data_IF_413921860169
#
_entry.id   IF_413921860169
#
_cell.length_a   1.000
_cell.length_b   1.000
_cell.length_c   1.000
_cell.angle_alpha   90.00
_cell.angle_beta   90.00
_cell.angle_gamma   90.00
#
_symmetry.space_group_name_H-M   'P 1'
#
loop_
_entity.id
_entity.type
_entity.pdbx_description
1 polymer ?
#
# COMPACT_ATOMS: atom_id res chain seq x y z
N UNK A 1 -19.11 12.25 12.89
CA UNK A 1 -19.28 10.87 12.30
C UNK A 1 -18.43 10.04 12.92
N UNK A 2 -18.26 8.53 13.41
CA UNK A 2 -17.85 7.48 14.02
C UNK A 2 -17.07 7.06 12.38
N UNK A 3 -15.52 7.30 12.16
CA UNK A 3 -14.31 7.10 10.98
C UNK A 3 -13.65 6.24 11.33
N UNK A 4 -13.36 5.28 10.77
CA UNK A 4 -12.07 4.16 11.07
C UNK A 4 -11.48 4.24 10.15
N UNK A 5 -10.04 4.54 10.13
CA UNK A 5 -9.11 4.56 8.88
C UNK A 5 -8.49 2.84 9.38
N UNK A 6 -8.07 2.32 8.22
CA UNK A 6 -8.08 0.78 8.25
C UNK A 6 -6.66 0.52 7.21
N UNK A 7 -5.49 0.88 7.25
CA UNK A 7 -4.86 0.07 6.49
C UNK A 7 -4.06 -1.32 6.99
N UNK A 8 -2.46 -1.83 6.00
CA UNK A 8 -1.82 -2.86 6.57
C UNK A 8 -1.37 -2.25 7.44
N UNK A 9 -0.44 -1.79 6.86
CA UNK A 9 0.92 -1.00 7.90
C UNK A 9 0.90 0.36 8.12
N UNK A 10 1.55 0.50 9.14
CA UNK A 10 1.57 1.94 10.21
C UNK A 10 3.16 2.12 10.79
N UNK A 11 4.29 1.15 10.35
CA UNK A 11 5.37 0.86 10.65
C UNK A 11 6.24 2.16 11.21
N UNK A 12 6.31 1.86 9.37
CA UNK A 12 7.20 3.30 8.63
C UNK A 12 6.65 4.23 7.90
N UNK A 13 7.07 5.01 7.42
CA UNK A 13 6.61 5.73 6.01
C UNK A 13 6.54 5.49 5.06
N UNK A 14 5.63 5.67 4.27
CA UNK A 14 5.68 5.50 2.87
C UNK A 14 4.19 5.97 2.28
N UNK A 15 3.65 6.13 1.19
CA UNK A 15 2.89 6.73 0.62
C UNK A 15 1.77 6.18 0.94
N UNK A 16 0.91 5.43 1.31
CA UNK A 16 -0.04 4.48 1.84
C UNK A 16 -0.22 5.32 3.17
N UNK A 17 0.94 5.37 4.25
CA UNK A 17 1.16 5.68 5.52
C UNK A 17 0.77 7.51 5.79
N UNK A 18 1.33 8.11 4.93
CA UNK A 18 1.45 9.35 4.52
C UNK A 18 0.01 9.91 4.11
N UNK A 19 -1.09 8.55 3.24
CA UNK A 19 -1.92 9.09 2.92
C UNK A 19 -3.20 8.94 4.26
N UNK A 20 -2.89 7.75 4.94
CA UNK A 20 -3.81 7.54 5.97
C UNK A 20 -3.59 8.54 6.57
N UNK A 21 -2.39 9.21 7.40
CA UNK A 21 -2.10 10.02 8.31
C UNK A 21 -2.92 11.30 7.86
N UNK A 22 -2.64 11.94 6.33
CA UNK A 22 -3.08 13.33 6.08
C UNK A 22 -4.91 13.22 6.21
N UNK A 23 -5.73 11.52 5.64
CA UNK A 23 -7.22 11.66 5.89
C UNK A 23 -7.40 11.67 7.34
N UNK A 24 -6.97 11.55 7.93
CA UNK A 24 -7.22 11.64 9.70
C UNK A 24 -6.89 12.75 10.19
N UNK A 25 -6.07 13.57 10.15
CA UNK A 25 -5.93 15.02 10.58
C UNK A 25 -6.94 16.05 9.86
N UNK A 26 -7.34 15.65 8.30
CA UNK A 26 -8.18 16.40 8.04
C UNK A 26 -9.64 15.65 8.17
N UNK A 27 -10.20 15.04 8.25
CA UNK A 27 -11.22 14.06 8.74
C UNK A 27 -11.68 14.71 10.35
N UNK A 28 -10.46 14.77 11.33
CA UNK A 28 -10.61 15.53 12.75
C UNK A 28 -10.48 16.95 12.65
N UNK A 29 -9.73 17.50 11.68
CA UNK A 29 -10.12 19.33 11.60
C UNK A 29 -11.68 19.22 11.47
N UNK A 30 -12.46 18.05 10.60
CA UNK A 30 -14.26 18.59 10.08
C UNK A 30 -15.05 18.24 11.54
N UNK A 31 -13.93 17.78 12.70
CA UNK A 31 -14.67 17.51 13.73
C UNK A 31 -15.21 15.79 13.92
N UNK A 32 -15.14 15.39 13.07
CA UNK A 32 -15.77 13.61 13.00
C UNK A 32 -14.61 12.71 14.34
N UNK A 33 -15.45 12.10 14.72
CA UNK A 33 -14.66 10.87 15.41
C UNK A 33 -13.63 9.61 14.96
N UNK A 34 -12.40 10.09 14.74
CA UNK A 34 -11.40 9.39 13.97
C UNK A 34 -10.56 8.21 14.84
N UNK A 35 -10.95 7.06 14.80
CA UNK A 35 -10.24 6.22 14.91
C UNK A 35 -8.84 5.65 13.68
N UNK A 36 -7.68 4.49 14.15
CA UNK A 36 -7.04 4.05 12.99
C UNK A 36 -6.80 2.67 14.00
N UNK A 37 -6.98 1.62 12.67
CA UNK A 37 -6.51 0.57 12.50
C UNK A 37 -5.39 -0.09 11.59
N UNK A 38 -4.77 -0.32 12.31
CA UNK A 38 -3.28 -1.37 11.08
C UNK A 38 -3.01 -2.55 11.71
N UNK A 39 -3.03 -3.69 10.91
CA UNK A 39 -1.87 -4.89 11.17
C UNK A 39 -0.71 -4.83 11.56
N UNK A 40 0.08 -4.39 11.03
CA UNK A 40 1.32 -4.04 11.32
C UNK A 40 1.42 -2.68 11.74
N UNK A 41 1.60 -2.28 13.22
CA UNK A 41 1.58 -1.10 14.30
C UNK A 41 2.95 -0.63 13.88
N UNK A 42 3.46 0.99 14.26
CA UNK A 42 4.43 1.00 14.93
C UNK A 42 4.54 2.87 14.85
N UNK A 43 5.24 3.76 13.97
CA UNK A 43 6.16 5.05 13.91
C UNK A 43 4.81 6.02 13.72
N UNK A 44 4.11 5.30 12.60
CA UNK A 44 3.08 6.34 12.22
C UNK A 44 1.51 5.88 13.14
N UNK A 45 1.37 4.81 13.71
CA UNK A 45 0.31 4.63 14.62
C UNK A 45 0.78 5.38 16.02
N UNK A 46 1.60 5.54 16.00
CA UNK A 46 2.15 6.39 17.65
C UNK A 46 2.02 8.33 16.91
N UNK A 47 1.88 8.24 15.61
CA UNK A 47 2.27 9.89 15.40
C UNK A 47 0.44 10.40 15.53
N UNK A 48 -0.53 9.24 14.75
CA UNK A 48 -1.74 9.20 15.27
C UNK A 48 -2.36 9.07 16.41
N UNK A 49 -1.82 8.51 17.52
CA UNK A 49 -2.26 8.66 18.25
C UNK A 49 -2.16 9.70 19.35
N UNK A 50 -1.30 10.36 19.33
CA UNK A 50 -0.09 11.68 19.72
C UNK A 50 -1.37 12.96 19.01
N UNK A 51 -1.60 12.68 17.90
CA UNK A 51 -2.57 13.58 16.97
C UNK A 51 -4.36 13.39 17.71
N UNK A 52 -4.55 12.46 18.67
CA UNK A 52 -5.57 12.31 19.13
C UNK A 52 -6.47 11.34 18.53
N UNK A 53 -6.02 10.54 16.79
CA UNK A 53 -6.62 9.87 16.61
C UNK A 53 -6.50 8.37 17.22
N UNK A 54 -6.80 7.56 18.47
CA UNK A 54 -6.65 6.36 18.69
C UNK A 54 -6.78 5.31 18.37
N UNK A 55 -5.95 4.07 18.21
CA UNK A 55 -6.19 2.76 18.06
C UNK A 55 -7.87 2.37 18.27
N UNK A 56 -7.84 1.31 17.15
CA UNK A 56 -9.87 1.07 17.10
C UNK A 56 -10.42 0.59 18.64
N UNK A 57 -11.03 1.37 18.68
CA UNK A 57 -12.07 0.74 20.26
C UNK A 57 -13.09 0.42 20.30
N UNK A 58 -14.18 1.11 19.14
CA UNK A 58 -15.42 1.20 18.72
C UNK A 58 -15.92 -0.72 18.52
N UNK A 59 -16.82 -0.54 18.77
CA UNK A 59 -17.97 -1.67 18.16
C UNK A 59 -18.86 -1.61 16.78
N UNK A 60 -18.63 -0.22 16.53
CA UNK A 60 -19.11 -0.03 15.15
C UNK A 60 -18.74 1.51 14.60
N UNK A 61 -18.90 1.74 13.30
CA UNK A 61 -18.38 3.12 12.84
C UNK A 61 -19.01 3.46 11.54
N UNK A 62 -19.35 4.04 11.56
CA UNK A 62 -20.81 4.75 10.36
C UNK A 62 -19.98 4.36 9.13
N UNK A 63 -18.72 5.36 9.07
CA UNK A 63 -17.66 4.71 8.12
C UNK A 63 -16.34 4.06 8.54
N UNK A 64 -16.00 3.32 7.68
CA UNK A 64 -14.44 2.73 7.29
C UNK A 64 -13.88 2.94 6.13
N UNK A 65 -12.84 3.76 6.06
CA UNK A 65 -12.26 3.95 4.92
C UNK A 65 -10.78 3.10 4.63
N UNK A 66 -10.88 2.03 3.98
CA UNK A 66 -9.61 1.16 4.00
C UNK A 66 -8.56 0.79 2.83
N UNK A 67 -7.36 0.68 2.78
CA UNK A 67 -6.58 0.96 1.71
C UNK A 67 -6.39 -0.58 1.22
N UNK A 68 -6.69 -1.40 1.91
CA UNK A 68 -6.12 -3.06 2.32
C UNK A 68 -7.16 -3.58 1.58
N UNK A 69 -6.89 -4.80 0.98
CA UNK A 69 -7.66 -6.21 1.11
C UNK A 69 -7.98 -7.02 2.54
N UNK A 70 -6.95 -7.23 3.11
CA UNK A 70 -6.30 -8.25 4.21
C UNK A 70 -7.32 -7.10 5.73
N UNK A 71 -7.08 -5.85 5.30
CA UNK A 71 -7.91 -5.16 6.38
C UNK A 71 -9.14 -5.35 6.29
N UNK A 72 -10.00 -4.77 4.79
CA UNK A 72 -11.23 -4.93 4.97
C UNK A 72 -11.56 -6.37 4.96
N UNK A 73 -11.34 -7.45 5.08
CA UNK A 73 -11.61 -9.07 5.79
C UNK A 73 -11.82 -8.51 7.02
N UNK A 74 -11.38 -7.55 7.88
CA UNK A 74 -11.02 -7.57 9.28
C UNK A 74 -12.23 -6.76 9.61
N UNK A 75 -12.56 -5.54 8.88
CA UNK A 75 -13.02 -4.35 9.29
C UNK A 75 -14.58 -4.44 8.98
N UNK A 76 -14.93 -5.07 7.82
CA UNK A 76 -16.54 -5.15 7.24
C UNK A 76 -17.71 -5.27 8.54
N UNK A 77 -17.04 -6.27 9.24
CA UNK A 77 -18.53 -6.51 9.85
C UNK A 77 -18.47 -5.17 10.83
N UNK A 78 -17.52 -4.42 10.77
CA UNK A 78 -17.88 -2.91 11.64
C UNK A 78 -18.29 -1.54 11.56
N UNK A 79 -18.40 -1.49 10.00
CA UNK A 79 -19.16 -0.32 9.46
C UNK A 79 -19.30 -0.17 8.21
N UNK A 80 -19.48 0.54 7.25
CA UNK A 80 -19.84 0.98 6.00
C UNK A 80 -18.07 0.77 5.07
N UNK A 81 -18.09 0.04 4.43
CA UNK A 81 -16.46 -0.06 4.01
C UNK A 81 -16.34 1.11 2.93
N UNK A 82 -15.86 1.72 2.70
CA UNK A 82 -15.37 2.06 1.02
C UNK A 82 -13.40 1.55 1.03
N UNK A 83 -12.99 0.91 0.02
CA UNK A 83 -12.31 0.20 -0.16
C UNK A 83 -11.24 1.00 -1.08
N UNK A 84 -10.00 1.90 -0.91
CA UNK A 84 -9.43 2.90 -2.15
C UNK A 84 -8.08 1.84 -2.21
N UNK A 85 -8.09 1.25 -4.05
CA UNK A 85 -7.37 0.92 -4.23
C UNK A 85 -6.10 1.97 -4.97
N UNK A 86 -4.89 1.34 -4.50
CA UNK A 86 -3.80 2.45 -5.19
C UNK A 86 -2.84 1.93 -6.22
N UNK A 87 -3.12 0.86 -6.51
CA UNK A 87 -2.64 -0.37 -7.40
C UNK A 87 -2.84 -1.57 -8.67
N UNK A 88 -2.40 -1.84 -9.73
CA UNK A 88 -3.20 -2.96 -10.34
C UNK A 88 -2.21 -4.11 -10.20
N UNK A 89 -1.12 -3.60 -9.31
CA UNK A 89 -0.29 -5.11 -9.31
C UNK A 89 -0.05 -5.33 -7.89
N UNK A 90 0.10 -5.08 -7.06
CA UNK A 90 0.07 -5.72 -5.70
C UNK A 90 -0.75 -6.01 -5.00
N UNK A 91 -0.79 -7.54 -4.43
CA UNK A 91 -2.14 -8.42 -4.02
C UNK A 91 -2.58 -7.07 -2.86
N UNK A 92 -1.97 -6.82 -2.15
CA UNK A 92 -2.95 -6.53 -0.97
C UNK A 92 -3.72 -4.98 -1.40
N UNK A 93 -3.28 -4.84 -2.57
CA UNK A 93 -3.98 -3.44 -2.69
C UNK A 93 -4.92 -3.86 -4.13
N UNK A 94 -5.41 -4.97 -4.08
CA UNK A 94 -6.67 -5.78 -4.62
C UNK A 94 -8.17 -5.15 -4.25
N UNK A 95 -9.25 -5.29 -5.19
CA UNK A 95 -10.31 -5.42 -4.29
C UNK A 95 -10.36 -6.16 -3.55
N UNK A 96 -11.20 -5.89 -2.09
CA UNK A 96 -11.67 -7.20 -1.49
C UNK A 96 -13.40 -7.09 -1.68
N UNK A 97 -13.92 -8.69 -2.07
CA UNK A 97 -15.54 -8.65 -2.62
C UNK A 97 -15.89 -7.88 -0.71
N UNK A 98 -15.35 -7.86 0.57
CA UNK A 98 -16.24 -7.28 1.37
C UNK A 98 -16.39 -5.92 1.69
N UNK A 99 -15.62 -5.42 0.83
CA UNK A 99 -16.12 -3.59 0.37
C UNK A 99 -17.90 -3.59 -0.10
N UNK A 100 -18.14 -2.45 0.35
CA UNK A 100 -19.12 -1.85 0.12
C UNK A 100 -19.43 -1.25 -1.08
N UNK A 101 -17.88 -0.05 -0.94
CA UNK A 101 -17.48 0.32 -2.29
C UNK A 101 -16.39 0.81 -2.47
N UNK A 102 -15.93 1.09 -3.51
CA UNK A 102 -14.71 0.94 -3.96
C UNK A 102 -14.18 2.59 -4.89
N UNK A 103 -12.84 2.98 -4.35
CA UNK A 103 -12.37 4.11 -4.87
C UNK A 103 -10.96 3.86 -5.32
N UNK A 104 -11.12 4.28 -7.10
CA UNK A 104 -9.53 4.06 -7.34
C UNK A 104 -8.59 5.38 -7.75
N UNK A 105 -7.48 5.11 -7.23
CA UNK A 105 -6.68 6.66 -6.93
C UNK A 105 -6.39 7.32 -8.38
N UNK A 106 -6.88 6.74 -9.93
CA UNK A 106 -6.37 6.77 -10.93
C UNK A 106 -7.50 6.17 -11.93
N UNK A 107 -7.69 6.76 -13.12
CA UNK A 107 -8.65 6.05 -13.85
C UNK A 107 -7.87 4.93 -14.78
N UNK A 108 -6.65 4.60 -14.63
CA UNK A 108 -6.00 3.26 -14.70
C UNK A 108 -6.71 2.37 -13.73
N UNK A 109 -6.83 2.58 -12.34
CA UNK A 109 -7.51 1.34 -11.40
C UNK A 109 -8.76 1.59 -11.75
N UNK A 110 -9.39 2.40 -12.23
CA UNK A 110 -10.97 2.99 -11.99
C UNK A 110 -11.08 1.48 -13.04
N UNK A 111 -10.71 1.31 -14.50
CA UNK A 111 -10.61 0.58 -15.17
C UNK A 111 -10.39 -0.82 -14.87
N UNK A 112 -9.07 -0.95 -14.28
CA UNK A 112 -9.09 -2.44 -13.26
C UNK A 112 -9.99 -3.00 -12.68
N UNK A 113 -10.66 -2.22 -12.18
CA UNK A 113 -11.80 -2.39 -11.04
C UNK A 113 -12.73 -3.10 -11.54
N UNK A 114 -13.23 -1.97 -12.66
CA UNK A 114 -14.12 -2.46 -13.60
C UNK A 114 -14.01 -3.60 -14.26
N UNK A 115 -13.13 -3.80 -14.84
CA UNK A 115 -12.19 -4.90 -15.39
C UNK A 115 -12.68 -6.79 -14.51
N UNK A 116 -12.79 -6.35 -13.10
CA UNK A 116 -12.63 -7.28 -11.65
C UNK A 116 -14.03 -7.70 -11.53
N UNK A 117 -14.80 -6.29 -12.40
CA UNK A 117 -16.64 -6.74 -11.84
C UNK A 117 -16.90 -5.70 -10.72
N UNK A 118 -16.19 -4.91 -10.46
CA UNK A 118 -16.45 -3.55 -9.22
C UNK A 118 -17.06 -2.18 -9.91
N UNK A 119 -17.61 -2.01 -9.45
CA UNK A 119 -18.09 -0.12 -9.87
C UNK A 119 -17.26 0.83 -8.86
N UNK A 120 -16.88 1.94 -9.61
CA UNK A 120 -15.67 2.77 -8.74
C UNK A 120 -15.80 4.12 -8.93
N UNK A 121 -15.24 4.49 -8.38
CA UNK A 121 -15.00 6.54 -8.42
C UNK A 121 -14.01 6.63 -8.70
N UNK A 122 -13.03 7.43 -9.24
CA UNK A 122 -12.24 7.80 -8.78
C UNK A 122 -11.96 9.17 -8.27
N UNK A 123 -10.75 9.08 -7.16
CA UNK A 123 -10.65 10.38 -6.30
C UNK A 123 -8.73 9.93 -6.08
N UNK A 124 -7.99 10.56 -6.29
CA UNK A 124 -6.86 10.52 -6.29
C UNK A 124 -6.47 11.41 -5.06
N UNK A 125 -4.66 10.59 -4.72
CA UNK A 125 -4.46 10.66 -3.90
C UNK A 125 -4.10 12.14 -3.09
N UNK A 126 -5.37 12.32 -2.28
CA UNK A 126 -4.98 13.56 -1.64
C UNK A 126 -3.41 13.93 -0.83
N UNK A 127 -2.85 15.18 -1.27
CA UNK A 127 -2.08 15.87 -0.17
C UNK A 127 -2.17 16.76 0.99
N UNK A 128 -1.54 16.85 1.99
CA UNK A 128 -1.93 17.66 2.90
C UNK A 128 -0.84 18.89 2.65
N UNK A 129 -1.63 19.88 2.13
CA UNK A 129 -0.86 20.77 0.86
C UNK A 129 -0.85 21.85 2.45
N UNK A 130 -0.96 21.80 3.60
CA UNK A 130 -0.50 22.35 4.84
C UNK A 130 0.62 22.54 5.35
N UNK A 131 1.23 20.82 5.36
CA UNK A 131 2.85 20.25 5.32
C UNK A 131 3.07 20.40 4.30
N UNK A 132 2.61 19.88 3.10
CA UNK A 132 3.51 20.53 2.24
C UNK A 132 3.44 21.45 1.40
N UNK A 133 4.03 22.42 1.58
CA UNK A 133 3.97 23.62 1.12
C UNK A 133 5.69 24.52 0.39
N UNK A 134 5.98 25.20 -0.66
CA UNK A 134 6.82 25.91 -0.42
C UNK A 134 7.48 26.51 0.69
N UNK A 135 8.92 26.11 1.27
CA UNK A 135 9.02 26.78 2.33
C UNK A 135 10.64 27.81 2.28
N UNK A 136 10.99 27.72 0.42
CA UNK A 136 11.86 28.27 0.34
C UNK A 136 11.96 28.46 -1.30
N UNK A 137 12.07 29.41 -1.90
CA UNK A 137 12.24 29.76 -3.79
C UNK A 137 12.71 28.78 -4.03
N UNK A 138 12.49 28.18 -5.22
CA UNK A 138 13.53 27.70 -6.23
C UNK A 138 14.61 28.42 -7.33
N UNK A 139 15.46 28.16 -7.38
CA UNK A 139 16.49 28.82 -8.41
C UNK A 139 15.84 28.75 -9.39
N UNK A 140 16.43 30.39 -10.64
CA UNK A 140 16.06 30.77 -11.39
C UNK A 140 16.04 29.62 -12.20
N UNK A 141 17.32 29.06 -12.22
CA UNK A 141 17.97 27.61 -13.62
C UNK A 141 18.54 26.33 -12.52
N UNK A 142 18.27 25.58 -12.84
CA UNK A 142 18.32 24.06 -12.21
C UNK A 142 19.56 24.28 -11.83
N UNK A 143 19.73 24.05 -10.86
CA UNK A 143 20.94 23.59 -9.63
C UNK A 143 20.92 21.99 -8.53
N UNK A 144 19.77 21.75 -8.34
CA UNK A 144 19.51 21.01 -7.07
C UNK A 144 18.20 19.60 -8.10
N UNK A 145 18.87 18.70 -8.01
CA UNK A 145 17.77 17.97 -8.43
C UNK A 145 17.54 16.61 -7.48
N UNK A 146 16.78 16.45 -6.49
CA UNK A 146 15.86 15.78 -5.64
C UNK A 146 15.74 14.34 -6.54
N UNK A 147 15.70 12.72 -5.91
CA UNK A 147 15.61 11.40 -6.94
C UNK A 147 15.21 11.44 -5.38
N UNK A 148 13.73 10.48 -5.40
CA UNK A 148 12.40 10.14 -4.77
C UNK A 148 12.43 8.83 -5.38
N UNK A 149 13.49 8.02 -6.28
CA UNK A 149 13.28 7.18 -6.39
C UNK A 149 13.36 5.88 -5.43
N UNK A 150 12.88 4.63 -5.57
CA UNK A 150 12.47 3.47 -4.97
C UNK A 150 13.96 2.66 -5.43
N UNK A 151 14.24 2.64 -7.08
CA UNK A 151 15.34 1.60 -7.61
C UNK A 151 17.09 2.70 -7.60
N UNK A 152 17.68 1.79 -6.80
CA UNK A 152 19.18 2.38 -6.75
C UNK A 152 19.80 2.65 -8.04
N UNK A 153 19.45 1.55 -8.98
CA UNK A 153 19.60 1.38 -10.59
C UNK A 153 19.18 2.82 -11.13
N UNK A 154 17.99 3.13 -10.93
CA UNK A 154 17.54 4.21 -11.27
C UNK A 154 18.27 5.74 -10.32
N UNK A 155 18.66 6.01 -9.24
CA UNK A 155 19.50 6.52 -8.77
C UNK A 155 20.72 6.96 -8.99
N UNK A 156 21.44 6.17 -9.20
CA UNK A 156 23.02 5.84 -10.22
C UNK A 156 22.50 6.57 -11.07
N UNK A 157 21.77 6.25 -12.12
CA UNK A 157 21.77 6.78 -13.59
C UNK A 157 21.14 8.51 -13.45
N UNK A 158 20.95 8.88 -12.52
CA UNK A 158 19.94 9.88 -12.25
C UNK A 158 21.30 10.94 -11.77
N UNK A 159 21.93 10.25 -10.97
CA UNK A 159 23.21 10.88 -9.96
C UNK A 159 24.29 11.56 -11.29
N UNK A 160 24.46 10.43 -12.53
CA UNK A 160 25.30 10.11 -13.70
C UNK A 160 25.16 11.22 -14.13
N UNK A 161 23.67 11.61 -14.69
CA UNK A 161 23.33 12.79 -15.42
C UNK A 161 23.57 13.90 -14.96
N UNK A 162 23.43 13.99 -13.46
CA UNK A 162 23.13 15.12 -12.91
C UNK A 162 24.65 15.92 -12.95
N UNK A 163 25.94 14.66 -12.39
CA UNK A 163 27.21 15.10 -12.22
C UNK A 163 27.43 15.81 -14.08
N UNK A 164 26.77 14.79 -15.14
CA UNK A 164 27.71 15.13 -16.53
C UNK A 164 26.85 16.71 -16.60
N UNK A 165 25.87 16.96 -15.89
CA UNK A 165 25.23 18.04 -16.02
C UNK A 165 25.86 19.34 -15.44
N UNK A 166 26.08 19.11 -14.44
CA UNK A 166 27.07 20.21 -13.44
C UNK A 166 25.88 20.90 -11.95
N UNK A 167 25.17 19.40 -11.72
CA UNK A 167 23.81 19.91 -11.33
C UNK A 167 23.93 18.94 -9.99
N UNK A 168 23.70 19.83 -8.67
CA UNK A 168 23.98 19.02 -6.96
C UNK A 168 22.56 17.95 -7.30
N UNK A 169 23.07 16.74 -6.74
CA UNK A 169 22.35 15.78 -6.56
C UNK A 169 22.02 15.31 -5.31
N UNK A 170 20.50 14.94 -5.01
CA UNK A 170 20.38 14.74 -3.41
C UNK A 170 18.83 13.47 -3.82
N UNK A 171 19.27 12.59 -2.70
CA UNK A 171 18.00 11.22 -3.01
C UNK A 171 17.74 10.61 -1.56
N UNK A 172 16.91 10.29 -1.62
CA UNK A 172 15.96 9.43 -0.57
C UNK A 172 15.30 8.85 -0.89
N UNK A 173 15.62 7.27 -0.12
CA UNK A 173 15.05 6.18 -0.65
C UNK A 173 14.21 5.74 0.28
N UNK A 174 12.93 5.51 0.30
CA UNK A 174 12.09 5.08 1.43
C UNK A 174 12.58 3.61 1.97
N UNK A 175 13.03 2.44 1.43
CA UNK A 175 13.20 1.45 2.14
C UNK A 175 15.01 1.57 2.90
N UNK A 176 15.51 2.51 2.69
CA UNK A 176 17.05 2.77 3.34
C UNK A 176 17.47 3.79 4.54
N UNK A 177 16.16 5.14 3.92
CA UNK A 177 16.51 6.07 4.52
C UNK A 177 14.65 6.77 4.78
N UNK A 178 14.29 6.18 6.02
CA UNK A 178 12.99 6.57 6.14
C UNK A 178 12.37 7.50 7.11
N UNK A 179 12.74 9.05 6.32
CA UNK A 179 12.41 10.06 6.59
C UNK A 179 11.16 10.33 6.44
N UNK A 180 10.52 10.69 7.64
CA UNK A 180 9.09 11.35 7.70
C UNK A 180 8.86 12.65 7.54
N UNK A 181 9.57 13.59 7.58
CA UNK A 181 10.11 15.25 6.99
C UNK A 181 10.64 15.28 5.87
N UNK A 182 10.07 14.30 4.93
CA UNK A 182 10.58 14.37 3.41
C UNK A 182 10.40 15.54 2.74
N UNK A 183 9.19 16.58 3.05
CA UNK A 183 8.85 18.19 3.03
C UNK A 183 9.97 19.06 2.87
N UNK A 184 11.03 18.85 3.71
CA UNK A 184 12.06 19.53 4.32
C UNK A 184 13.36 19.23 3.01
N UNK A 185 13.27 18.09 2.85
CA UNK A 185 14.06 17.31 1.79
C UNK A 185 13.78 18.01 0.30
N UNK A 186 12.80 18.19 0.28
CA UNK A 186 11.93 18.43 -1.04
C UNK A 186 12.14 19.99 -1.31
N UNK A 187 11.78 20.49 -0.29
CA UNK A 187 12.21 22.23 0.01
C UNK A 187 13.90 22.61 -0.39
N UNK A 188 14.59 21.55 -0.44
CA UNK A 188 16.00 21.81 -0.77
C UNK A 188 16.30 21.31 -2.17
N UNK A 189 15.97 21.03 -3.01
CA UNK A 189 15.89 21.19 -4.17
C UNK A 189 14.59 22.13 -5.62
N UNK A 190 15.27 22.05 -6.74
CA UNK A 190 14.49 22.65 -7.90
C UNK A 190 13.77 21.77 -8.67
N UNK A 191 13.94 20.99 -8.62
CA UNK A 191 13.59 19.56 -9.21
C UNK A 191 13.36 18.19 -9.09
N UNK A 192 12.70 17.25 -8.29
CA UNK A 192 12.25 16.17 -8.13
C UNK A 192 11.73 15.26 -9.04
N UNK A 193 12.57 13.90 -8.98
CA UNK A 193 12.69 13.17 -10.05
C UNK A 193 11.68 11.56 -9.42
N UNK A 194 10.63 11.21 -9.48
CA UNK A 194 9.75 10.04 -8.73
C UNK A 194 8.75 10.13 -9.56
N UNK A 195 7.60 9.13 -9.26
CA UNK A 195 6.66 8.51 -9.14
C UNK A 195 5.14 8.51 -8.33
N UNK A 196 4.23 8.56 -8.63
CA UNK A 196 2.83 8.93 -7.90
C UNK A 196 3.03 9.51 -6.78
N UNK A 197 2.80 9.18 -5.67
CA UNK A 197 2.75 10.26 -4.65
C UNK A 197 3.97 11.23 -4.07
N UNK A 198 5.33 10.49 -4.38
CA UNK A 198 6.67 11.77 -4.84
C UNK A 198 6.62 12.39 -5.42
N UNK A 199 5.62 12.65 -6.83
CA UNK A 199 5.38 13.33 -7.66
C UNK A 199 4.79 14.86 -7.54
N UNK A 200 3.25 13.93 -6.31
CA UNK A 200 2.52 14.83 -5.42
C UNK A 200 2.59 15.69 -4.40
N UNK A 201 3.67 15.40 -3.42
CA UNK A 201 3.78 16.00 -2.78
C UNK A 201 5.04 16.64 -3.24
N UNK A 202 6.17 17.01 -4.03
CA UNK A 202 7.12 17.70 -5.46
C UNK A 202 6.48 18.49 -5.33
N UNK A 203 5.12 18.64 -6.08
CA UNK A 203 4.38 19.18 -6.69
C UNK A 203 3.72 20.62 -5.41
N UNK A 204 3.41 19.59 -4.94
CA UNK A 204 2.70 20.29 -3.42
C UNK A 204 3.61 21.35 -2.54
N UNK A 205 4.96 21.01 -2.26
CA UNK A 205 5.98 22.08 -1.89
C UNK A 205 6.43 22.85 -3.12
N UNK A 206 5.76 23.01 -4.59
CA UNK A 206 5.94 23.77 -5.45
C UNK A 206 7.76 23.34 -6.27
N UNK A 207 7.53 22.51 -6.35
CA UNK A 207 9.22 21.92 -7.39
C UNK A 207 8.46 21.47 -8.70
N UNK A 208 9.45 21.35 -9.52
CA UNK A 208 9.28 21.29 -10.76
C UNK A 208 9.51 19.74 -10.42
N UNK A 209 8.51 18.82 -11.42
CA UNK A 209 8.76 17.23 -11.43
C UNK A 209 9.17 16.60 -12.53
N UNK A 210 9.55 15.58 -12.80
CA UNK A 210 9.90 14.62 -13.91
C UNK A 210 9.91 13.50 -13.18
N UNK A 211 8.80 12.77 -13.90
CA UNK A 211 8.39 11.23 -13.81
C UNK A 211 9.39 10.43 -14.13
N UNK A 212 9.98 9.44 -13.35
CA UNK A 212 10.75 8.65 -13.68
C UNK A 212 11.29 7.91 -13.01
N UNK A 213 11.30 6.50 -13.25
CA UNK A 213 11.98 5.59 -11.86
C UNK A 213 12.05 3.81 -12.99
N UNK A 214 13.03 3.16 -11.84
CA UNK A 214 12.84 1.87 -12.67
C UNK A 214 12.45 0.67 -11.28
N UNK A 215 11.19 0.22 -11.53
CA UNK A 215 10.65 -0.72 -10.99
C UNK A 215 10.79 -2.19 -11.14
N UNK A 216 11.15 -3.30 -10.62
CA UNK A 216 11.51 -4.44 -10.90
C UNK A 216 9.89 -4.90 -11.04
N UNK A 217 9.27 -4.37 -10.07
CA UNK A 217 7.44 -5.34 -10.09
C UNK A 217 6.96 -4.51 -11.15
N UNK A 218 7.31 -3.61 -12.11
CA UNK A 218 6.71 -3.00 -13.45
C UNK A 218 7.61 -3.78 -14.34
N UNK A 219 7.58 -5.25 -13.91
CA UNK A 219 8.59 -6.02 -15.48
C UNK A 219 9.95 -5.66 -15.21
N UNK A 220 10.83 -5.01 -14.93
CA UNK A 220 12.32 -4.54 -14.74
C UNK A 220 12.46 -3.16 -15.58
N UNK A 221 11.36 -2.29 -15.74
CA UNK A 221 11.03 -1.52 -17.08
C UNK A 221 11.68 -0.12 -16.29
N UNK A 222 12.34 0.69 -16.94
CA UNK A 222 12.42 2.45 -17.00
C UNK A 222 11.23 2.86 -17.24
N UNK A 223 10.24 3.44 -16.43
CA UNK A 223 9.22 3.87 -16.63
C UNK A 223 9.51 5.51 -16.19
N UNK A 224 9.14 6.58 -17.70
CA UNK A 224 9.24 8.34 -17.47
C UNK A 224 8.27 8.59 -18.40
N UNK A 225 7.75 9.49 -17.91
CA UNK A 225 6.65 10.30 -18.70
C UNK A 225 7.44 11.89 -19.22
N UNK A 226 8.48 12.29 -18.40
CA UNK A 226 8.99 13.26 -18.77
C UNK A 226 8.92 14.60 -17.38
N UNK A 227 9.35 15.64 -17.80
CA UNK A 227 8.88 17.02 -17.49
C UNK A 227 7.19 17.05 -17.16
N UNK A 228 6.63 17.31 -15.89
CA UNK A 228 5.05 17.41 -15.48
C UNK A 228 4.99 18.84 -15.84
N UNK A 229 3.98 19.29 -17.18
CA UNK A 229 3.56 20.82 -17.42
C UNK A 229 1.95 20.44 -17.76
N UNK A 230 1.57 21.87 -17.92
CA UNK A 230 -0.10 22.02 -18.32
C UNK A 230 -0.43 20.77 -19.27
N UNK A 231 0.25 20.12 -20.51
CA UNK A 231 -0.09 19.84 -21.65
C UNK A 231 0.01 18.05 -21.13
N UNK A 232 0.78 17.89 -20.33
CA UNK A 232 0.72 16.11 -20.11
C UNK A 232 0.38 15.67 -18.63
N UNK A 233 0.13 16.66 -17.70
CA UNK A 233 -0.47 16.40 -16.42
C UNK A 233 -1.78 15.53 -16.41
N UNK A 234 -2.67 15.68 -17.30
CA UNK A 234 -4.04 15.07 -17.29
C UNK A 234 -4.18 13.26 -17.65
N UNK A 235 -2.87 13.18 -18.58
CA UNK A 235 -2.36 11.95 -19.03
C UNK A 235 -1.60 11.26 -18.10
N UNK A 236 -1.23 12.05 -17.50
CA UNK A 236 0.24 11.53 -16.38
C UNK A 236 -0.76 10.95 -14.90
N UNK A 237 -1.28 12.04 -14.72
CA UNK A 237 -2.60 11.52 -13.77
C UNK A 237 -3.73 10.36 -14.02
N UNK A 238 -3.79 10.28 -15.12
CA UNK A 238 -4.92 9.01 -15.87
C UNK A 238 -4.11 7.57 -15.13
N UNK A 239 -2.97 7.43 -14.89
CA UNK A 239 -1.96 6.61 -14.67
C UNK A 239 -1.34 6.85 -13.19
N UNK A 240 -1.70 7.67 -12.06
CA UNK A 240 -1.20 8.27 -11.01
C UNK A 240 0.31 8.69 -11.30
N UNK A 241 0.77 9.29 -11.98
CA UNK A 241 2.19 9.47 -12.50
C UNK A 241 3.00 8.53 -12.20
N UNK A 242 2.78 7.08 -12.80
CA UNK A 242 3.27 5.81 -12.34
C UNK A 242 4.73 5.57 -13.69
N UNK A 243 4.59 7.21 -14.92
CA UNK A 243 5.83 6.42 -15.58
C UNK A 243 4.61 5.88 -17.06
N UNK A 244 3.86 4.91 -16.75
CA UNK A 244 3.02 4.50 -17.44
C UNK A 244 2.75 5.13 -18.72
N UNK A 245 2.07 6.43 -18.26
CA UNK A 245 0.98 6.84 -19.45
C UNK A 245 2.29 7.01 -20.66
N UNK A 246 2.93 7.60 -20.67
CA UNK A 246 4.09 7.60 -21.63
C UNK A 246 5.20 6.81 -22.33
N UNK A 247 5.60 5.79 -21.01
CA UNK A 247 6.76 4.72 -21.22
C UNK A 247 8.06 5.54 -21.77
N UNK A 248 8.33 6.69 -21.76
CA UNK A 248 9.60 6.84 -22.44
C UNK A 248 10.92 6.43 -21.69
N UNK A 249 11.74 6.21 -22.69
CA UNK A 249 13.21 5.47 -22.28
C UNK A 249 14.18 6.45 -22.57
N UNK A 250 15.18 6.65 -21.57
CA UNK A 250 16.06 7.89 -21.63
C UNK A 250 17.46 7.19 -21.65
N UNK A 251 18.34 7.61 -22.84
CA UNK A 251 19.72 7.61 -22.26
C UNK A 251 20.34 9.34 -21.70
N UNK A 252 21.73 8.92 -21.32
CA UNK A 252 22.06 10.06 -20.36
C UNK A 252 22.03 11.66 -21.34
N UNK A 253 22.31 11.52 -22.58
CA UNK A 253 21.85 12.59 -23.42
C UNK A 253 20.00 13.26 -23.01
N UNK A 254 19.54 12.37 -23.34
CA UNK A 254 18.07 12.74 -23.93
C UNK A 254 17.48 12.97 -22.42
N UNK A 255 17.72 12.17 -21.01
CA UNK A 255 17.58 12.19 -19.52
C UNK A 255 18.16 14.20 -19.02
N UNK A 256 19.03 14.33 -19.67
CA UNK A 256 20.14 15.54 -19.45
C UNK A 256 18.91 16.92 -20.38
N UNK A 257 18.79 16.65 -21.31
CA UNK A 257 17.82 17.39 -22.32
C UNK A 257 16.04 17.53 -21.58
N UNK A 258 15.83 16.58 -21.42
CA UNK A 258 14.62 16.55 -20.35
C UNK A 258 14.64 17.32 -18.98
N UNK A 259 15.90 17.25 -18.37
CA UNK A 259 16.11 18.03 -16.97
C UNK A 259 16.09 19.73 -17.63
N UNK A 260 16.81 20.46 -18.43
CA UNK A 260 17.02 21.23 -19.23
C UNK A 260 15.59 21.64 -19.28
N UNK A 261 14.61 21.17 -19.27
CA UNK A 261 13.24 21.71 -19.44
C UNK A 261 12.78 22.73 -17.99
N UNK A 262 13.25 22.52 -17.09
CA UNK A 262 13.02 23.46 -16.12
C UNK A 262 13.06 24.47 -16.18
N UNK A 263 11.94 25.09 -15.59
CA UNK A 263 12.08 26.76 -15.71
C UNK A 263 10.85 26.63 -13.87
N UNK A 264 10.87 27.46 -13.30
CA UNK A 264 10.61 28.27 -12.09
C UNK A 264 8.85 28.67 -12.11
N UNK A 265 9.00 28.55 -13.15
CA UNK A 265 7.22 28.49 -13.87
C UNK A 265 6.36 27.12 -13.61
N UNK A 266 7.26 26.12 -14.07
CA UNK A 266 6.83 24.71 -13.49
C UNK A 266 6.69 24.57 -12.12
N UNK A 267 7.56 25.53 -11.68
CA UNK A 267 7.47 25.11 -9.77
C UNK A 267 6.24 26.11 -9.22
N UNK A 268 5.84 27.58 -9.72
CA UNK A 268 4.70 27.68 -9.49
C UNK A 268 3.38 26.95 -9.72
N UNK A 269 3.63 26.76 -10.70
CA UNK A 269 1.83 26.08 -11.92
C UNK A 269 1.77 24.44 -10.35
N UNK A 270 3.37 23.73 -10.76
CA UNK A 270 2.97 22.68 -9.90
C UNK A 270 2.35 22.66 -8.55
N UNK A 271 2.77 24.33 -7.92
CA UNK A 271 1.84 24.39 -6.38
C UNK A 271 0.70 24.44 -6.33
N UNK A 272 0.21 25.26 -7.73
CA UNK A 272 -1.54 25.86 -7.84
C UNK A 272 -2.04 24.49 -8.36
N UNK A 273 -1.75 23.39 -9.24
CA UNK A 273 -2.31 22.42 -10.03
C UNK A 273 -2.56 21.19 -8.68
N UNK A 274 -1.50 21.39 -7.37
CA UNK A 274 -1.92 20.82 -6.69
C UNK A 274 -2.68 21.04 -5.27
N UNK A 275 -2.53 22.17 -5.18
CA UNK A 275 -4.18 22.83 -4.38
C UNK A 275 -5.37 22.76 -5.14
N UNK A 276 -5.28 23.13 -6.27
CA UNK A 276 -6.56 23.14 -7.40
C UNK A 276 -6.93 21.12 -7.33
N UNK A 277 -6.05 20.56 -7.30
CA UNK A 277 -6.31 19.03 -7.73
C UNK A 277 -6.28 17.85 -6.84
N UNK A 278 -5.10 18.37 -5.76
CA UNK A 278 -4.74 17.12 -4.92
C UNK A 278 -4.57 17.12 -3.22
N UNK A 279 -5.11 18.48 -3.36
CA UNK A 279 -5.38 18.58 -1.93
C UNK A 279 -6.71 18.01 -1.22
N UNK A 280 -6.02 17.36 -0.11
CA UNK A 280 -6.85 16.40 0.79
C UNK A 280 -7.59 16.64 1.68
N UNK A 281 -8.03 17.91 1.50
CA UNK A 281 -9.48 18.65 1.89
C UNK A 281 -10.04 18.79 0.87
N UNK A 282 -10.09 18.37 -0.75
CA UNK A 282 -11.41 18.43 -2.02
C UNK A 282 -10.99 16.93 -1.66
N UNK A 283 -10.03 15.79 -1.56
CA UNK A 283 -10.13 14.26 -1.56
C UNK A 283 -11.31 13.56 -0.21
N UNK A 284 -11.46 14.48 1.30
CA UNK A 284 -12.19 14.06 2.17
C UNK A 284 -13.78 14.35 1.78
N UNK A 285 -13.71 15.32 1.41
CA UNK A 285 -15.06 16.18 0.79
C UNK A 285 -15.53 14.81 -0.47
N UNK A 286 -15.06 14.50 -0.88
CA UNK A 286 -15.29 13.45 -2.22
C UNK A 286 -15.85 12.41 -1.89
N UNK A 287 -14.77 11.25 -0.77
CA UNK A 287 -15.27 10.49 0.10
C UNK A 287 -16.31 10.84 0.80
N UNK A 288 -16.50 12.18 1.63
CA UNK A 288 -17.77 12.26 2.35
C UNK A 288 -19.44 12.20 1.42
N UNK A 289 -19.13 12.74 0.24
CA UNK A 289 -20.08 12.86 -0.55
C UNK A 289 -20.37 11.52 -1.04
N UNK A 290 -19.43 10.59 -1.93
CA UNK A 290 -18.99 9.54 -1.81
C UNK A 290 -20.65 8.49 -1.26
N UNK A 291 -19.75 8.50 -0.01
CA UNK A 291 -20.60 7.94 1.36
C UNK A 291 -21.96 8.95 1.42
N UNK A 292 -22.26 9.88 1.17
CA UNK A 292 -23.79 10.52 1.62
C UNK A 292 -24.31 10.12 0.13
N UNK A 293 -24.37 9.44 -0.67
CA UNK A 293 -25.01 9.37 -1.58
C UNK A 293 -26.05 8.21 -1.80
N UNK A 294 -27.86 8.88 -1.45
CA UNK A 294 -28.58 7.81 -0.55
C UNK A 294 -28.69 6.09 -1.72
N UNK A 295 -28.12 5.91 -2.94
CA UNK A 295 -28.38 4.51 -3.97
C UNK A 295 -27.60 3.58 -3.76
N UNK A 296 -26.32 4.51 -2.95
CA UNK A 296 -25.11 2.90 -2.82
C UNK A 296 -25.38 3.04 -1.48
N UNK A 297 -26.48 3.03 -0.19
CA UNK A 297 -26.58 3.24 0.88
C UNK A 297 -27.90 1.71 1.29
N UNK A 298 -29.20 1.82 -0.35
CA UNK A 298 -30.05 0.77 -0.02
C UNK A 298 -29.96 -0.89 -0.36
N UNK A 299 -28.92 -0.74 -0.63
CA UNK A 299 -28.44 -2.23 -1.11
C UNK A 299 -27.67 -2.61 0.06
N UNK A 300 -26.92 -2.14 0.82
CA UNK A 300 -26.62 -2.34 1.80
C UNK A 300 -27.04 -3.23 3.35
N UNK A 301 -27.87 -3.31 3.29
CA UNK A 301 -29.00 -4.27 4.42
C UNK A 301 -28.47 -5.79 4.16
N UNK A 302 -29.37 -5.50 2.93
CA UNK A 302 -29.13 -7.20 2.65
C UNK A 302 -28.17 -7.68 2.31
N UNK A 303 -26.95 -7.15 1.54
CA UNK A 303 -26.12 -7.70 1.33
C UNK A 303 -25.17 -8.00 2.19
N UNK A 304 -25.33 -7.24 3.99
CA UNK A 304 -24.36 -7.74 4.28
C UNK A 304 -25.01 -8.94 5.46
N UNK A 305 -26.56 -9.34 5.72
CA UNK A 305 -26.98 -10.51 6.15
C UNK A 305 -26.77 -11.31 5.63
N UNK A 306 -26.18 -11.00 4.16
CA UNK A 306 -26.20 -12.43 3.40
C UNK A 306 -24.53 -13.10 3.50
N UNK A 307 -23.75 -11.71 3.74
CA UNK A 307 -22.23 -12.05 3.87
C UNK A 307 -21.78 -12.53 5.07
N UNK A 308 -23.05 -11.52 5.92
CA UNK A 308 -22.52 -12.66 7.28
C UNK A 308 -22.94 -13.81 7.45
N UNK A 309 -23.79 -14.69 6.66
CA UNK A 309 -23.64 -15.81 6.74
C UNK A 309 -22.76 -16.69 6.22
N UNK A 310 -22.45 -16.43 5.05
CA UNK A 310 -21.15 -16.99 4.38
C UNK A 310 -19.97 -17.08 5.34
N UNK A 311 -19.60 -16.11 5.86
CA UNK A 311 -18.34 -15.46 6.71
C UNK A 311 -18.82 -16.05 8.16
N UNK A 312 -20.07 -16.74 8.19
CA UNK A 312 -20.54 -17.50 9.84
C UNK A 312 -19.71 -18.99 9.68
N UNK A 313 -20.25 -19.38 8.24
CA UNK A 313 -19.98 -20.43 7.48
C UNK A 313 -18.63 -21.18 7.45
N UNK A 314 -17.75 -20.21 6.71
CA UNK A 314 -16.08 -20.24 6.49
C UNK A 314 -15.31 -19.99 7.62
N UNK A 315 -16.13 -19.07 8.79
CA UNK A 315 -15.13 -19.25 9.73
C UNK A 315 -15.18 -20.25 11.00
N UNK A 316 -16.79 -20.84 10.68
CA UNK A 316 -16.97 -22.22 11.09
C UNK A 316 -16.19 -23.49 10.55
N UNK A 317 -16.24 -23.58 9.34
CA UNK A 317 -15.36 -24.55 8.57
C UNK A 317 -13.63 -24.63 9.38
N UNK A 318 -13.14 -23.18 8.60
CA UNK A 318 -11.99 -23.08 9.36
C UNK A 318 -11.29 -23.13 10.63
N UNK A 319 -12.33 -23.24 11.72
CA UNK A 319 -12.54 -23.73 13.02
C UNK A 319 -12.40 -24.76 13.38
N UNK A 320 -13.39 -25.10 12.55
CA UNK A 320 -13.78 -26.93 12.71
C UNK A 320 -12.27 -27.67 11.95
N UNK A 321 -11.43 -27.05 10.83
CA UNK A 321 -10.30 -27.64 10.27
C UNK A 321 -9.11 -27.41 11.02
N UNK A 322 -9.20 -26.21 12.20
CA UNK A 322 -8.13 -25.64 12.82
C UNK A 322 -8.43 -26.62 13.95
N UNK A 323 -9.17 -27.48 14.49
CA UNK A 323 -9.23 -28.74 15.50
C UNK A 323 -8.54 -29.94 15.06
N UNK A 324 -9.22 -29.94 13.90
CA UNK A 324 -8.56 -31.22 13.22
C UNK A 324 -7.34 -31.34 13.21
N UNK A 325 -6.84 -30.15 12.62
CA UNK A 325 -5.61 -29.95 12.80
C UNK A 325 -4.49 -29.98 13.85
N UNK A 326 -5.12 -29.64 15.52
CA UNK A 326 -4.88 -29.82 16.86
C UNK A 326 -4.55 -31.67 16.81
N UNK A 327 -6.08 -31.71 16.79
CA UNK A 327 -6.03 -33.51 17.08
C UNK A 327 -4.90 -33.79 16.78
N UNK A 328 -4.82 -33.53 15.24
CA UNK A 328 -3.60 -34.57 14.24
C UNK A 328 -2.22 -34.33 14.82
N UNK A 329 -2.00 -33.33 15.76
CA UNK A 329 -1.02 -32.54 16.22
C UNK A 329 -0.86 -33.11 17.50
N UNK A 330 -1.84 -33.38 18.08
CA UNK A 330 -1.73 -34.10 19.48
C UNK A 330 -1.54 -35.93 18.77
N UNK A 331 -2.04 -36.35 18.23
CA UNK A 331 -2.36 -37.67 17.93
C UNK A 331 -0.41 -38.29 17.34
N UNK A 332 -0.05 -37.07 16.37
CA UNK A 332 1.29 -37.26 16.08
C UNK A 332 2.27 -37.46 17.00
N UNK A 333 1.97 -36.35 18.02
CA UNK A 333 2.87 -36.05 19.21
C UNK A 333 3.03 -37.27 19.87
N UNK A 334 1.63 -38.40 20.40
CA UNK A 334 1.13 -39.27 21.10
C UNK A 334 2.45 -40.60 20.33
N UNK A 335 2.08 -40.56 19.19
CA UNK A 335 2.92 -41.64 18.29
C UNK A 335 4.47 -41.09 18.37
N UNK A 336 4.72 -40.37 18.27
CA UNK A 336 6.10 -40.10 18.66
C UNK A 336 7.16 -40.26 20.14
N UNK A 337 5.92 -39.95 21.19
CA UNK A 337 6.41 -40.59 22.23
C UNK A 337 6.17 -41.81 22.25
N UNK A 338 5.31 -42.64 21.99
CA UNK A 338 5.24 -44.29 21.45
C UNK A 338 6.64 -44.79 20.95
N UNK A 339 7.03 -44.28 20.16
CA UNK A 339 7.98 -44.55 19.11
C UNK A 339 9.50 -44.54 20.12
N UNK A 340 9.50 -43.33 20.70
CA UNK A 340 10.60 -43.25 21.93
C UNK A 340 10.48 -44.14 22.82
N UNK A 341 9.19 -44.53 23.45
CA UNK A 341 9.50 -45.71 24.49
C UNK A 341 9.71 -46.57 23.83
N UNK A 342 9.39 -47.33 22.72
CA UNK A 342 9.40 -48.23 21.98
C UNK A 342 11.39 -48.35 21.91
N UNK A 343 11.55 -47.24 21.67
CA UNK A 343 13.40 -47.39 20.94
C UNK A 343 14.00 -47.60 22.14
N UNK A 344 13.66 -47.08 23.33
CA UNK A 344 14.30 -47.47 24.93
C UNK A 344 14.12 -48.87 25.25
N UNK A 345 12.93 -49.35 25.21
CA UNK A 345 12.92 -50.64 25.38
C UNK A 345 13.80 -51.72 24.40
N UNK A 346 13.72 -51.39 23.02
CA UNK A 346 14.82 -52.63 22.12
C UNK A 346 16.37 -51.65 22.08
N UNK A 347 16.54 -50.70 22.59
CA UNK A 347 17.88 -50.37 22.96
C UNK A 347 18.21 -51.50 24.18
N UNK A 348 17.80 -52.08 25.06
CA UNK A 348 18.11 -52.95 26.03
C UNK A 348 18.12 -54.15 25.49
N UNK A 349 17.37 -54.66 24.52
CA UNK A 349 16.78 -55.91 24.27
C UNK A 349 18.26 -56.29 22.34
N UNK A 350 19.06 -55.52 22.33
CA UNK A 350 20.11 -55.65 21.30
C UNK A 350 19.63 -56.11 20.11
N UNK A 351 20.48 -55.87 19.12
CA UNK A 351 20.68 -55.67 17.56
C UNK A 351 19.52 -56.75 16.80
N UNK A 352 19.31 -57.42 16.99
CA UNK A 352 18.33 -58.01 16.21
C UNK A 352 16.80 -57.53 15.34
N UNK A 353 16.36 -56.65 15.48
CA UNK A 353 15.13 -56.03 15.60
C UNK A 353 15.58 -54.06 14.84
N UNK A 354 16.56 -54.23 14.02
CA UNK A 354 17.10 -52.46 13.18
C UNK A 354 15.61 -52.57 12.30
N UNK A 355 15.70 -53.72 11.37
CA UNK A 355 14.27 -53.53 10.20
C UNK A 355 13.29 -53.56 10.56
N UNK A 356 12.63 -53.65 11.53
CA UNK A 356 11.42 -53.18 12.17
C UNK A 356 11.35 -51.92 12.78
N UNK A 357 12.63 -50.96 13.03
CA UNK A 357 12.27 -49.99 13.23
C UNK A 357 12.46 -48.84 12.38
N UNK A 358 13.40 -49.35 11.23
CA UNK A 358 13.07 -49.06 9.66
C UNK A 358 12.24 -48.78 8.99
N UNK A 359 11.39 -49.75 9.49
CA UNK A 359 9.97 -49.70 8.55
C UNK A 359 8.85 -48.76 9.70
N UNK A 360 8.96 -48.68 10.65
CA UNK A 360 8.09 -47.93 11.80
C UNK A 360 8.85 -46.34 10.93
N UNK A 361 10.11 -46.20 11.30
CA UNK A 361 10.52 -44.36 11.03
C UNK A 361 10.00 -44.27 9.21
N UNK A 362 10.03 -45.20 8.73
CA UNK A 362 9.26 -45.40 7.21
C UNK A 362 8.14 -45.08 7.09
N UNK A 363 7.15 -45.45 7.86
CA UNK A 363 5.79 -44.91 8.20
C UNK A 363 5.12 -43.76 8.39
N UNK A 364 5.87 -43.51 9.95
CA UNK A 364 5.89 -41.97 10.46
C UNK A 364 6.50 -41.30 9.16
N UNK A 365 7.11 -41.24 8.28
CA UNK A 365 7.95 -39.99 7.00
C UNK A 365 6.45 -40.05 6.54
N UNK A 366 6.18 -41.20 5.96
CA UNK A 366 4.87 -41.50 5.23
C UNK A 366 3.84 -40.81 5.73
N UNK A 367 3.38 -41.06 6.98
CA UNK A 367 1.84 -40.30 7.40
C UNK A 367 2.55 -38.93 7.77
N UNK A 368 3.69 -38.09 7.49
CA UNK A 368 3.64 -36.86 8.03
C UNK A 368 3.90 -36.33 6.45
N UNK A 369 4.18 -36.95 5.34
CA UNK A 369 3.86 -36.40 3.56
C UNK A 369 2.41 -36.52 3.41
N UNK A 370 2.04 -37.52 4.26
CA UNK A 370 0.27 -37.45 3.31
C UNK A 370 -0.27 -35.83 4.61
N UNK A 371 -0.21 -35.87 5.69
CA UNK A 371 -0.60 -34.43 6.70
C UNK A 371 0.12 -33.46 5.82
N UNK A 372 1.52 -33.40 5.27
CA UNK A 372 1.34 -31.96 4.64
C UNK A 372 0.55 -31.84 3.02
N UNK A 373 0.53 -32.99 2.52
CA UNK A 373 -0.65 -32.96 1.57
C UNK A 373 -1.93 -32.69 1.59
N UNK A 374 -3.00 -33.18 2.80
CA UNK A 374 -3.94 -33.09 2.83
C UNK A 374 -3.98 -31.61 3.37
N UNK A 375 -3.28 -31.42 4.31
CA UNK A 375 -3.21 -29.70 4.76
C UNK A 375 -2.86 -28.38 3.23
N UNK A 376 -2.36 -28.82 2.20
CA UNK A 376 -1.92 -28.35 0.69
C UNK A 376 -3.00 -28.39 0.06
N UNK A 377 -4.12 -29.54 0.47
CA UNK A 377 -5.10 -30.25 -0.44
C UNK A 377 -6.31 -28.68 -0.12
N UNK A 378 -6.75 -28.58 1.47
CA UNK A 378 -7.57 -27.90 2.19
C UNK A 378 -6.88 -26.26 1.39
N UNK A 379 -5.62 -25.82 1.42
CA UNK A 379 -5.37 -24.64 0.95
C UNK A 379 -5.10 -24.03 -0.48
N UNK A 380 -5.55 -25.11 -1.66
CA UNK A 380 -5.86 -25.01 -2.87
C UNK A 380 -7.06 -25.10 -3.04
#
# INVERSE_FOLDING_TARGET
>A
MKILLGTHYLAKTGGTENYTYALAMELLRLGHDVEHFAIVRGRVSALLEEKGVPFMSKTSYDLILSNHNTVVEKLWPYGYVIQTCHGTIPELEQPSPYADAYVGVSEEIKRHLQGLGYESIVIPNGIDCKRFYPKKPVSPTLTTVLSLCHSDIANNFIRKCCKQAGIKFLQSNKFTDNVWAIEDLINQSDLVVGLGRSAYDAMACGRAVLVYDFREHYMNEFLGEGMLTPLNIEKSMSCNCTGKASRLKYDDQSFIMEMQKYSPDLAVWSREYALENLNIEKAVVRYLDFFGNADIRQNYGAYKTRLSKVFDEERQALRNALCEKGLLQEQFVSVQCQMCSMRETFSAKGRKHLRAIRALLWLSIVLMFLLVMLVCHVFL
#
